data_IF_787906695190
#
_entry.id   IF_787906695190
#
_cell.length_a   1.000
_cell.length_b   1.000
_cell.length_c   1.000
_cell.angle_alpha   90.00
_cell.angle_beta   90.00
_cell.angle_gamma   90.00
#
_symmetry.space_group_name_H-M   'P 1'
#
loop_
_entity.id
_entity.type
_entity.pdbx_description
1 polymer ?
#
# COMPACT_ATOMS: atom_id res chain seq x y z
N UNK A 1 -19.95 82.17 19.89
CA UNK A 1 -20.79 81.26 21.15
C UNK A 1 -19.94 80.10 20.10
N UNK A 2 -18.88 79.23 20.61
CA UNK A 2 -17.99 78.62 19.59
C UNK A 2 -18.92 76.98 19.67
N UNK A 3 -18.60 76.48 17.95
CA UNK A 3 -19.64 75.06 18.51
C UNK A 3 -18.17 73.85 18.24
N UNK A 4 -18.52 73.02 19.24
CA UNK A 4 -17.83 72.03 19.56
C UNK A 4 -18.24 70.60 18.85
N UNK A 5 -18.00 70.00 17.46
CA UNK A 5 -18.22 68.55 16.91
C UNK A 5 -17.53 67.80 17.75
N UNK A 6 -18.15 66.91 18.58
CA UNK A 6 -17.47 65.70 19.10
C UNK A 6 -17.45 64.65 17.98
N UNK A 7 -16.07 64.07 17.42
CA UNK A 7 -16.09 63.51 16.13
C UNK A 7 -16.21 62.04 17.24
N UNK A 8 -16.70 60.63 16.87
CA UNK A 8 -16.69 59.80 17.70
C UNK A 8 -16.26 58.68 16.61
N UNK A 9 -15.00 57.82 17.16
CA UNK A 9 -14.18 56.70 15.78
C UNK A 9 -14.89 55.48 16.38
N UNK A 10 -15.86 55.06 15.49
CA UNK A 10 -16.16 53.60 15.58
C UNK A 10 -14.62 52.73 15.41
N UNK A 11 -14.19 51.99 16.35
CA UNK A 11 -13.34 50.76 15.57
C UNK A 11 -14.11 49.82 15.38
N UNK A 12 -13.60 49.38 13.99
CA UNK A 12 -14.09 48.22 13.16
C UNK A 12 -13.25 47.12 13.55
N UNK A 13 -13.33 45.90 14.58
CA UNK A 13 -12.59 44.92 15.03
C UNK A 13 -13.24 43.92 13.75
N UNK A 14 -11.99 44.02 12.78
CA UNK A 14 -11.65 42.60 11.90
C UNK A 14 -11.24 41.43 12.38
N UNK A 15 -11.99 40.76 12.99
CA UNK A 15 -11.44 39.14 12.87
C UNK A 15 -11.08 37.99 11.70
N UNK A 16 -10.01 38.38 11.79
CA UNK A 16 -8.59 37.80 10.96
C UNK A 16 -8.91 36.43 11.30
N UNK A 17 -10.07 35.27 10.39
CA UNK A 17 -10.08 34.26 10.31
C UNK A 17 -8.67 33.37 9.73
N UNK A 18 -7.79 33.30 10.77
CA UNK A 18 -6.72 32.38 10.44
C UNK A 18 -7.16 30.93 9.69
N UNK A 19 -6.74 30.55 8.58
CA UNK A 19 -7.27 29.30 8.31
C UNK A 19 -6.14 28.09 9.10
N UNK A 20 -6.75 27.55 10.16
CA UNK A 20 -6.22 26.57 10.24
C UNK A 20 -5.90 25.67 9.51
N UNK A 21 -3.98 25.70 8.92
CA UNK A 21 -3.20 24.96 8.47
C UNK A 21 -3.46 23.65 9.18
N UNK A 22 -4.08 22.94 8.56
CA UNK A 22 -4.47 21.36 8.93
C UNK A 22 -2.88 21.07 8.79
N UNK A 23 -2.37 20.25 10.03
CA UNK A 23 -0.62 20.10 10.31
C UNK A 23 -0.24 19.24 8.55
N UNK A 24 0.32 19.27 8.72
CA UNK A 24 1.15 18.35 7.12
C UNK A 24 1.03 16.75 8.57
N UNK A 25 0.21 16.00 7.50
CA UNK A 25 0.12 14.67 7.72
C UNK A 25 1.30 14.11 7.26
N UNK A 26 2.33 13.72 8.30
CA UNK A 26 3.61 12.66 8.22
C UNK A 26 3.05 11.17 8.67
N UNK A 27 3.61 10.24 7.60
CA UNK A 27 3.72 8.64 7.80
C UNK A 27 2.79 8.41 6.51
N UNK A 28 2.69 7.25 7.17
CA UNK A 28 1.84 6.05 5.43
C UNK A 28 1.11 6.48 5.32
N UNK A 29 0.05 7.02 6.11
CA UNK A 29 -1.47 7.56 5.80
C UNK A 29 -1.23 9.02 5.25
N UNK A 30 -0.46 9.97 4.94
CA UNK A 30 -0.38 11.18 4.85
C UNK A 30 -1.15 11.27 3.58
N UNK A 31 -2.07 12.05 3.36
CA UNK A 31 -2.89 12.91 3.04
C UNK A 31 -4.50 12.10 2.16
N UNK A 32 -4.85 11.22 2.93
CA UNK A 32 -5.97 10.33 2.80
C UNK A 32 -7.16 10.90 4.03
N UNK A 33 -8.27 10.38 3.61
CA UNK A 33 -9.18 10.89 4.33
C UNK A 33 -9.16 10.04 5.47
N UNK A 34 -10.18 10.99 6.98
CA UNK A 34 -10.86 10.17 8.07
C UNK A 34 -10.95 8.77 7.87
N UNK A 35 -10.67 7.76 8.20
CA UNK A 35 -10.85 6.39 8.50
C UNK A 35 -9.31 5.45 7.83
N UNK A 36 -8.70 6.48 7.40
CA UNK A 36 -7.45 5.62 6.74
C UNK A 36 -6.95 5.50 7.95
N UNK A 37 -6.28 3.73 8.04
CA UNK A 37 -5.20 3.50 9.44
C UNK A 37 -4.33 2.73 9.07
N UNK A 38 -2.99 2.35 9.87
CA UNK A 38 -1.92 1.87 9.41
C UNK A 38 -2.16 0.35 10.48
N UNK A 39 -3.41 0.32 11.08
CA UNK A 39 -3.59 -1.32 12.05
C UNK A 39 -5.23 -1.12 11.37
N UNK A 40 -6.06 -1.24 10.57
CA UNK A 40 -7.20 -1.77 10.49
C UNK A 40 -8.01 -3.30 11.43
N UNK A 41 -9.16 -2.95 12.17
CA UNK A 41 -9.42 -4.00 13.02
C UNK A 41 -10.22 -5.48 12.18
N UNK A 42 -9.67 -5.56 10.69
CA UNK A 42 -10.17 -6.93 10.12
C UNK A 42 -8.60 -6.87 9.41
N UNK A 43 -8.98 -8.81 8.93
CA UNK A 43 -8.01 -9.36 7.76
C UNK A 43 -8.54 -9.01 6.78
N UNK A 44 -7.79 -8.99 5.61
CA UNK A 44 -7.95 -8.99 4.41
C UNK A 44 -7.06 -9.66 3.07
N UNK A 45 -7.72 -9.90 1.67
CA UNK A 45 -6.70 -10.01 0.86
C UNK A 45 -6.71 -8.74 -0.10
N UNK A 46 -6.01 -8.49 -0.81
CA UNK A 46 -5.18 -7.98 -1.71
C UNK A 46 -5.86 -8.15 -3.09
N UNK A 47 -6.06 -7.14 -3.63
CA UNK A 47 -7.13 -7.01 -5.14
C UNK A 47 -6.32 -6.01 -6.03
N UNK A 48 -5.55 -6.32 -7.03
CA UNK A 48 -5.51 -5.66 -8.19
C UNK A 48 -6.47 -5.08 -9.30
N UNK A 49 -6.94 -3.97 -9.09
CA UNK A 49 -8.18 -3.38 -9.98
C UNK A 49 -7.09 -2.62 -11.23
N UNK A 50 -7.90 -2.66 -12.27
CA UNK A 50 -7.71 -1.51 -13.32
C UNK A 50 -7.48 -0.18 -12.46
N UNK A 51 -6.81 0.64 -13.19
CA UNK A 51 -6.52 1.84 -12.84
C UNK A 51 -7.63 2.76 -13.70
N UNK A 52 -8.73 3.50 -13.15
CA UNK A 52 -9.36 4.25 -14.07
C UNK A 52 -10.83 3.17 -14.06
N UNK A 53 -11.12 2.12 -13.07
CA UNK A 53 -12.00 0.90 -13.60
C UNK A 53 -13.28 1.78 -12.35
N UNK A 54 -14.67 1.35 -12.69
CA UNK A 54 -15.52 1.91 -11.86
C UNK A 54 -15.39 1.12 -10.54
N UNK A 55 -16.33 1.66 -9.79
CA UNK A 55 -16.22 1.11 -7.67
C UNK A 55 -16.52 -1.12 -8.13
N UNK A 56 -17.55 -1.00 -9.35
CA UNK A 56 -17.75 -2.61 -9.03
C UNK A 56 -16.74 -3.39 -9.57
N UNK A 57 -15.98 -2.68 -10.27
CA UNK A 57 -14.84 -3.68 -11.17
C UNK A 57 -13.99 -4.99 -10.33
N UNK A 58 -14.00 -5.83 -10.97
CA UNK A 58 -13.33 -7.43 -10.51
C UNK A 58 -11.81 -7.01 -11.00
N UNK A 59 -11.32 -7.07 -9.96
CA UNK A 59 -9.76 -7.37 -10.09
C UNK A 59 -9.05 -8.04 -10.32
N UNK A 60 -7.90 -8.60 -9.91
CA UNK A 60 -6.89 -9.88 -9.77
C UNK A 60 -6.58 -10.02 -8.59
N UNK A 61 -7.25 -11.04 -7.88
CA UNK A 61 -6.35 -11.16 -6.60
C UNK A 61 -4.93 -11.64 -6.43
N UNK A 62 -4.32 -10.68 -5.11
CA UNK A 62 -3.22 -10.70 -5.02
C UNK A 62 -2.57 -11.68 -4.08
N UNK A 63 -1.75 -12.71 -4.15
CA UNK A 63 -1.19 -13.75 -3.23
C UNK A 63 0.11 -13.64 -3.29
N UNK A 64 1.10 -14.39 -2.26
CA UNK A 64 2.67 -14.46 -2.14
C UNK A 64 2.96 -15.88 -3.28
N UNK A 65 3.87 -14.77 -3.88
CA UNK A 65 4.70 -16.13 -5.12
C UNK A 65 6.00 -16.12 -4.89
N UNK A 66 6.68 -16.48 -5.38
CA UNK A 66 8.03 -17.27 -5.54
C UNK A 66 8.80 -15.39 -5.78
N UNK A 67 9.76 -14.68 -5.06
CA UNK A 67 10.32 -13.53 -6.13
C UNK A 67 12.04 -13.99 -6.11
N UNK A 68 12.43 -12.44 -6.87
CA UNK A 68 13.99 -12.85 -7.13
C UNK A 68 14.93 -14.28 -6.12
N UNK A 69 15.94 -14.66 -6.41
CA UNK A 69 16.60 -15.70 -6.37
C UNK A 69 17.77 -14.94 -4.89
N UNK A 70 17.25 -15.03 -3.27
CA UNK A 70 17.55 -14.13 -2.41
C UNK A 70 18.88 -14.27 -2.09
N UNK A 71 19.45 -13.72 -1.53
CA UNK A 71 21.34 -13.72 -0.71
C UNK A 71 21.71 -14.26 -0.02
N UNK A 72 20.19 -15.28 0.63
CA UNK A 72 20.88 -16.32 1.76
C UNK A 72 20.38 -17.32 1.39
N UNK A 73 20.72 -18.56 1.68
CA UNK A 73 19.67 -19.58 1.75
C UNK A 73 18.92 -20.23 2.67
N UNK A 74 18.77 -19.15 3.69
CA UNK A 74 18.04 -19.80 4.99
C UNK A 74 17.17 -18.75 5.24
N UNK A 75 17.18 -18.21 3.88
CA UNK A 75 15.33 -16.95 3.75
C UNK A 75 15.27 -16.90 2.34
N UNK A 76 13.93 -17.37 1.94
CA UNK A 76 13.31 -17.36 0.44
C UNK A 76 12.53 -15.69 0.34
N UNK A 77 12.94 -14.70 -0.89
CA UNK A 77 11.96 -13.87 -1.29
C UNK A 77 11.03 -14.27 -2.06
N UNK A 78 9.67 -13.58 -1.66
CA UNK A 78 8.31 -13.53 -2.46
C UNK A 78 8.23 -11.91 -2.77
N UNK A 79 7.13 -12.39 -3.53
CA UNK A 79 6.50 -10.96 -4.46
C UNK A 79 5.51 -11.00 -4.49
N UNK A 80 4.65 -10.29 -3.89
CA UNK A 80 2.69 -9.84 -4.54
C UNK A 80 2.56 -10.08 -5.84
N UNK A 81 1.89 -11.43 -6.53
CA UNK A 81 1.69 -11.71 -7.64
C UNK A 81 0.27 -12.23 -7.49
N UNK A 82 -0.15 -11.96 -9.35
CA UNK A 82 -1.70 -12.45 -9.55
C UNK A 82 -1.90 -14.04 -9.29
N UNK A 83 -2.98 -14.30 -8.72
CA UNK A 83 -3.43 -15.81 -8.54
C UNK A 83 -3.10 -16.52 -9.59
N UNK A 84 -3.97 -15.59 -10.43
CA UNK A 84 -3.84 -16.61 -12.36
C UNK A 84 -2.52 -16.62 -12.58
N UNK A 85 -0.75 -16.11 -12.09
CA UNK A 85 -0.16 -16.25 -12.90
C UNK A 85 0.46 -17.42 -11.86
N UNK A 86 0.71 -17.16 -10.07
CA UNK A 86 1.35 -18.01 -9.75
C UNK A 86 0.37 -19.51 -9.23
N UNK A 87 -0.77 -19.30 -8.95
CA UNK A 87 -1.60 -20.47 -9.25
C UNK A 87 -1.90 -21.36 -7.64
N UNK A 88 -1.12 -20.30 -6.74
CA UNK A 88 -1.52 -21.34 -5.47
C UNK A 88 -1.41 -20.02 -4.41
N UNK A 89 -1.93 -20.60 -3.13
CA UNK A 89 -1.81 -19.41 -2.37
C UNK A 89 -2.11 -20.14 -0.99
N UNK A 90 -0.84 -20.27 -0.72
CA UNK A 90 -0.04 -20.09 0.48
C UNK A 90 -0.32 -19.32 1.85
N UNK A 91 -0.42 -18.37 1.63
CA UNK A 91 -0.66 -17.16 2.80
C UNK A 91 -2.29 -16.44 2.57
N UNK A 92 -3.18 -17.06 2.95
CA UNK A 92 -4.41 -17.05 2.50
C UNK A 92 -4.93 -15.93 2.64
N UNK A 93 -4.75 -14.66 3.97
CA UNK A 93 -4.93 -13.36 4.26
C UNK A 93 -3.79 -12.51 4.67
N UNK A 94 -3.94 -11.36 4.81
CA UNK A 94 -2.61 -10.26 5.00
C UNK A 94 -3.52 -9.66 6.43
N UNK A 95 -2.43 -9.27 7.60
CA UNK A 95 -2.63 -8.31 8.32
C UNK A 95 -2.13 -6.88 8.24
N UNK A 96 -2.28 -5.73 8.44
CA UNK A 96 -1.36 -4.70 8.27
C UNK A 96 -1.71 -4.13 10.23
N UNK A 97 -0.05 -3.94 10.68
CA UNK A 97 -0.17 -3.53 12.18
C UNK A 97 0.68 -2.36 11.78
N UNK A 98 0.59 -1.50 12.37
CA UNK A 98 1.41 -0.60 12.86
C UNK A 98 2.04 0.19 11.01
N UNK A 99 1.31 0.03 10.44
CA UNK A 99 2.31 0.36 8.96
C UNK A 99 3.06 -1.20 8.19
N UNK A 100 3.23 -2.01 8.46
CA UNK A 100 3.94 -2.85 8.34
C UNK A 100 2.61 -4.08 7.46
N UNK A 101 2.71 -4.82 6.64
CA UNK A 101 2.23 -5.33 5.90
C UNK A 101 2.67 -6.60 6.09
N UNK A 102 1.73 -7.67 7.17
CA UNK A 102 2.08 -8.71 7.00
C UNK A 102 1.20 -10.42 6.58
N UNK A 103 1.55 -10.80 5.33
CA UNK A 103 1.15 -11.94 5.11
C UNK A 103 1.30 -13.08 6.30
N UNK A 104 -0.28 -13.85 6.70
CA UNK A 104 -0.23 -14.67 7.53
C UNK A 104 -0.22 -16.09 7.18
N UNK A 105 1.09 -17.19 7.48
CA UNK A 105 0.97 -18.27 6.58
C UNK A 105 -0.27 -19.45 6.53
N UNK A 106 -0.49 -20.25 5.67
CA UNK A 106 -1.23 -20.93 5.71
C UNK A 106 -1.09 -22.46 6.26
N UNK A 107 -1.68 -23.91 5.96
CA UNK A 107 -1.36 -25.05 6.70
C UNK A 107 0.28 -25.40 6.63
N UNK A 108 1.01 -24.85 5.60
CA UNK A 108 2.33 -25.65 4.91
C UNK A 108 3.18 -24.89 4.82
N UNK A 109 2.78 -23.67 5.51
CA UNK A 109 3.82 -22.30 5.73
C UNK A 109 3.77 -22.32 7.17
N UNK A 110 3.76 -23.02 8.20
CA UNK A 110 3.19 -22.98 9.43
C UNK A 110 4.31 -23.05 10.18
N UNK A 111 4.44 -21.83 11.03
CA UNK A 111 5.95 -21.41 11.63
C UNK A 111 6.55 -20.67 10.87
N UNK A 112 6.59 -20.51 9.67
CA UNK A 112 7.38 -18.87 9.17
C UNK A 112 6.68 -17.66 9.28
N UNK A 113 7.11 -16.86 8.71
CA UNK A 113 6.38 -15.24 8.55
C UNK A 113 6.90 -14.19 7.61
N UNK A 114 6.30 -14.12 6.86
CA UNK A 114 6.41 -12.88 5.24
C UNK A 114 6.45 -11.34 5.88
N UNK A 115 7.87 -10.97 5.82
CA UNK A 115 8.18 -9.36 6.54
C UNK A 115 8.69 -8.73 5.28
N UNK A 116 8.24 -7.59 5.23
CA UNK A 116 8.51 -6.40 4.11
C UNK A 116 9.57 -5.95 4.52
N UNK A 117 10.49 -5.63 4.04
CA UNK A 117 11.80 -4.87 4.08
C UNK A 117 11.74 -3.20 3.22
N UNK A 118 10.54 -3.35 2.60
CA UNK A 118 10.68 -1.62 2.30
C UNK A 118 9.96 -1.91 0.68
N UNK A 119 9.65 -0.93 0.24
CA UNK A 119 9.11 -0.88 -1.46
C UNK A 119 9.67 0.50 -1.85
N UNK A 120 10.36 0.00 -2.77
CA UNK A 120 10.94 1.50 -3.24
C UNK A 120 10.76 1.62 -4.52
N UNK A 121 10.72 3.22 -5.14
CA UNK A 121 10.41 3.31 -6.50
C UNK A 121 11.02 2.29 -7.21
N UNK A 122 9.93 1.25 -7.98
CA UNK A 122 10.41 0.45 -9.04
C UNK A 122 10.68 -0.54 -8.82
N UNK A 123 10.68 -1.03 -7.44
CA UNK A 123 10.70 -2.48 -7.23
C UNK A 123 9.49 -3.11 -6.84
N UNK A 124 8.99 -4.26 -6.85
CA UNK A 124 8.70 -5.23 -6.66
C UNK A 124 7.67 -5.69 -5.03
N UNK A 125 6.66 -5.58 -4.65
CA UNK A 125 6.57 -5.51 -3.52
C UNK A 125 6.99 -6.37 -3.38
N UNK A 126 8.11 -6.50 -2.10
CA UNK A 126 9.29 -7.94 -1.62
C UNK A 126 9.01 -7.94 -0.16
N UNK A 127 8.90 -9.67 -0.01
CA UNK A 127 8.87 -9.99 1.43
C UNK A 127 10.04 -11.09 1.24
N UNK A 128 10.93 -10.91 2.78
CA UNK A 128 11.49 -12.14 3.11
C UNK A 128 10.90 -12.95 3.93
N UNK A 129 10.37 -14.33 3.63
CA UNK A 129 10.15 -15.47 4.56
C UNK A 129 11.02 -16.05 5.26
N UNK A 130 10.87 -16.18 6.63
CA UNK A 130 11.94 -16.94 7.38
C UNK A 130 10.96 -17.16 8.49
N UNK A 131 12.18 -17.89 10.03
CA UNK A 131 11.20 -18.42 10.60
C UNK A 131 10.09 -17.46 11.49
N UNK A 132 9.35 -17.68 11.65
CA UNK A 132 8.06 -16.88 12.75
C UNK A 132 8.99 -15.70 14.19
N UNK A 133 9.05 -14.49 13.99
CA UNK A 133 9.86 -13.45 14.92
C UNK A 133 8.58 -12.45 15.55
N UNK A 134 8.59 -12.55 17.07
CA UNK A 134 7.82 -11.87 18.31
C UNK A 134 8.17 -10.79 17.84
N UNK A 135 8.80 -10.07 17.33
CA UNK A 135 9.39 -9.03 16.80
C UNK A 135 9.75 -8.47 15.53
N UNK A 136 9.16 -8.76 14.22
CA UNK A 136 10.65 -8.90 13.01
C UNK A 136 10.67 -7.83 12.89
N UNK A 137 11.84 -6.96 12.07
CA UNK A 137 12.23 -5.91 11.68
C UNK A 137 11.83 -5.67 10.15
N UNK A 138 10.25 -4.91 9.95
CA UNK A 138 9.62 -4.92 8.79
C UNK A 138 9.32 -3.35 8.40
N UNK A 139 9.18 -3.82 7.09
CA UNK A 139 8.88 -1.56 6.85
C UNK A 139 7.44 -1.25 7.75
N UNK A 140 7.34 -0.62 7.56
CA UNK A 140 6.38 0.66 8.36
C UNK A 140 5.55 1.60 7.79
N UNK A 141 6.02 1.39 6.61
CA UNK A 141 5.68 2.33 5.10
C UNK A 141 3.73 1.89 4.28
N UNK A 142 3.52 0.97 5.07
CA UNK A 142 2.14 0.42 4.29
C UNK A 142 0.58 1.39 5.17
N UNK A 143 -0.43 1.80 4.07
CA UNK A 143 -1.48 2.36 5.03
C UNK A 143 -2.59 2.10 4.46
N UNK A 144 -3.73 1.49 4.82
CA UNK A 144 -5.05 0.82 4.64
C UNK A 144 -5.73 2.19 4.19
N UNK A 145 -6.06 2.80 2.81
CA UNK A 145 -5.88 4.05 2.50
C UNK A 145 -7.53 4.47 1.96
N UNK A 146 -7.95 5.40 2.77
CA UNK A 146 -9.72 5.55 2.49
C UNK A 146 -9.47 6.70 1.16
N UNK A 147 -9.49 6.07 -0.21
CA UNK A 147 -9.53 7.22 -1.38
C UNK A 147 -10.68 7.89 -2.25
N UNK A 148 -11.93 7.17 -2.20
CA UNK A 148 -13.02 7.42 -2.65
C UNK A 148 -14.45 7.16 -1.51
N UNK A 149 -14.04 6.92 -0.79
CA UNK A 149 -15.14 6.47 0.52
C UNK A 149 -15.73 5.31 0.30
N UNK A 150 -15.41 4.44 -0.93
CA UNK A 150 -16.28 3.66 -1.50
C UNK A 150 -15.74 1.95 -1.38
N UNK A 151 -14.25 2.24 -1.14
CA UNK A 151 -12.96 1.51 -1.19
C UNK A 151 -11.70 1.63 -0.34
N UNK A 152 -10.87 0.82 0.11
CA UNK A 152 -9.18 0.98 0.68
C UNK A 152 -8.98 0.39 0.30
N UNK A 153 -7.91 1.29 -0.25
CA UNK A 153 -6.54 1.11 -1.05
C UNK A 153 -5.21 0.76 -0.46
N UNK A 154 -4.78 -0.19 -0.50
CA UNK A 154 -3.27 0.12 -0.19
C UNK A 154 -2.40 1.02 -0.82
N UNK A 155 -1.60 1.75 0.31
CA UNK A 155 -1.11 2.93 0.17
C UNK A 155 0.36 2.46 0.79
N UNK A 156 1.98 3.25 -0.09
CA UNK A 156 2.84 2.90 0.49
C UNK A 156 3.00 4.74 0.48
N UNK A 157 3.99 5.00 1.94
CA UNK A 157 4.09 6.42 1.76
C UNK A 157 3.06 7.39 1.95
N UNK A 158 2.34 7.06 1.93
CA UNK A 158 0.98 8.19 1.02
C UNK A 158 0.43 7.92 -0.06
N UNK A 159 1.10 6.93 -0.74
CA UNK A 159 1.14 7.05 -2.14
C UNK A 159 0.09 5.71 -2.57
N UNK A 160 -1.19 5.54 -2.81
CA UNK A 160 -1.96 4.40 -3.50
C UNK A 160 -1.90 4.74 -5.16
N UNK A 161 -1.72 5.43 -5.83
CA UNK A 161 -1.97 5.57 -7.24
C UNK A 161 -0.88 5.48 -8.25
N UNK A 162 0.10 4.79 -8.12
CA UNK A 162 1.54 4.26 -8.22
C UNK A 162 1.74 2.87 -8.52
N UNK A 163 0.76 1.55 -8.21
CA UNK A 163 1.31 0.54 -8.33
C UNK A 163 0.66 0.15 -9.89
N UNK A 164 1.21 -0.91 -10.39
CA UNK A 164 1.06 -1.33 -11.79
C UNK A 164 1.20 -2.96 -11.66
N UNK A 165 1.03 -4.05 -12.73
CA UNK A 165 1.07 -5.17 -13.07
C UNK A 165 1.98 -5.52 -14.06
N UNK A 166 3.01 -5.71 -13.82
CA UNK A 166 4.46 -6.14 -14.55
C UNK A 166 4.61 -7.74 -15.00
N UNK A 167 4.95 -7.99 -15.91
CA UNK A 167 5.38 -9.57 -16.35
C UNK A 167 6.69 -9.39 -15.76
N UNK A 168 7.39 -10.74 -14.99
CA UNK A 168 8.38 -10.71 -14.58
C UNK A 168 9.67 -11.47 -15.90
N UNK A 169 10.60 -11.00 -15.68
CA UNK A 169 11.57 -11.24 -16.64
C UNK A 169 12.73 -12.47 -16.82
N UNK A 170 12.40 -12.66 -15.65
CA UNK A 170 13.32 -13.53 -14.71
C UNK A 170 13.94 -14.85 -14.90
N UNK A 171 15.06 -15.59 -15.17
CA UNK A 171 15.01 -17.12 -14.84
C UNK A 171 14.42 -18.20 -14.12
N UNK A 172 14.10 -17.48 -12.93
CA UNK A 172 13.77 -18.48 -11.85
C UNK A 172 12.13 -18.76 -11.86
N UNK A 173 11.44 -17.49 -12.29
CA UNK A 173 9.84 -17.96 -12.69
C UNK A 173 9.45 -17.56 -13.82
N UNK A 174 8.59 -17.69 -14.79
CA UNK A 174 8.17 -17.89 -16.08
C UNK A 174 6.83 -17.18 -16.20
N UNK A 175 6.22 -16.26 -16.65
CA UNK A 175 4.84 -15.47 -16.79
C UNK A 175 4.28 -15.68 -15.72
N UNK A 176 4.99 -15.36 -14.45
CA UNK A 176 4.77 -14.86 -13.24
C UNK A 176 3.90 -13.04 -13.50
N UNK A 177 2.88 -12.61 -13.16
CA UNK A 177 2.12 -11.43 -12.94
C UNK A 177 2.58 -10.78 -11.70
N UNK A 178 3.61 -9.68 -11.48
CA UNK A 178 4.10 -9.28 -10.34
C UNK A 178 3.22 -7.62 -9.84
N UNK A 179 2.95 -7.28 -8.87
CA UNK A 179 2.84 -5.91 -8.37
C UNK A 179 4.19 -5.55 -7.95
N UNK A 180 4.60 -4.07 -8.99
CA UNK A 180 5.13 -3.71 -8.88
C UNK A 180 5.15 -1.92 -8.08
N UNK A 181 5.60 -1.11 -7.04
CA UNK A 181 5.39 -0.01 -6.78
C UNK A 181 6.16 1.08 -7.76
N UNK A 182 5.50 2.03 -8.46
CA UNK A 182 6.12 3.11 -9.44
C UNK A 182 7.39 2.26 -10.08
N UNK A 183 6.72 2.17 -11.22
CA UNK A 183 7.44 0.76 -12.14
C UNK A 183 8.28 1.71 -13.06
N UNK A 184 9.40 1.55 -13.21
CA UNK A 184 10.68 1.72 -14.25
C UNK A 184 10.94 1.56 -15.03
N UNK A 185 11.82 2.30 -15.97
CA UNK A 185 12.00 1.08 -17.79
C UNK A 185 13.28 0.51 -17.56
N UNK A 186 13.98 1.29 -16.36
CA UNK A 186 15.79 0.49 -16.17
C UNK A 186 15.40 -0.36 -15.02
N UNK A 187 14.25 -1.04 -15.16
CA UNK A 187 14.44 -2.57 -14.24
C UNK A 187 14.68 -4.19 -14.75
N UNK A 188 15.97 -4.88 -14.26
CA UNK A 188 15.84 -5.90 -15.05
C UNK A 188 15.06 -7.47 -14.39
N UNK A 189 14.11 -7.20 -13.21
CA UNK A 189 13.41 -8.15 -12.73
C UNK A 189 11.80 -8.19 -13.73
N UNK A 190 11.46 -6.62 -14.12
CA UNK A 190 10.50 -7.45 -14.86
C UNK A 190 10.06 -6.29 -16.45
N UNK A 191 9.49 -6.88 -17.33
CA UNK A 191 9.65 -6.03 -18.41
C UNK A 191 8.33 -4.64 -18.40
N UNK A 192 8.48 -3.68 -18.67
CA UNK A 192 8.32 -2.68 -18.03
C UNK A 192 7.13 -2.47 -19.03
N UNK A 193 7.03 -2.75 -20.34
CA UNK A 193 6.32 -2.32 -22.12
C UNK A 193 5.10 -3.52 -21.32
N UNK A 194 5.21 -3.99 -20.44
CA UNK A 194 3.58 -5.13 -20.09
C UNK A 194 3.04 -4.29 -18.76
N UNK A 195 3.98 -3.43 -17.90
CA UNK A 195 3.10 -2.89 -16.68
C UNK A 195 1.74 -2.21 -16.75
N UNK A 196 0.47 -2.60 -16.51
CA UNK A 196 -0.72 -2.09 -16.72
C UNK A 196 -0.93 -1.76 -14.99
N UNK A 197 -1.19 -0.32 -15.00
CA UNK A 197 -1.51 0.61 -13.69
C UNK A 197 -2.46 -0.07 -13.12
N UNK A 198 -2.63 -0.24 -11.81
CA UNK A 198 -3.75 -0.68 -10.75
C UNK A 198 -3.47 -0.15 -9.57
N UNK A 199 -4.70 0.01 -8.71
CA UNK A 199 -4.99 0.36 -7.31
C UNK A 199 -5.26 -1.41 -6.96
N UNK A 200 -4.71 -1.09 -5.80
CA UNK A 200 -4.47 -2.54 -4.60
C UNK A 200 -5.79 -1.93 -4.16
N UNK A 201 -6.72 -2.73 -3.85
CA UNK A 201 -7.83 -3.07 -3.19
C UNK A 201 -7.54 -4.02 -1.99
N UNK A 202 -8.32 -3.72 -0.78
CA UNK A 202 -7.98 -4.35 0.70
C UNK A 202 -10.28 -4.78 0.20
N UNK A 203 -10.02 -6.14 0.40
CA UNK A 203 -11.10 -6.72 0.67
C UNK A 203 -10.99 -7.68 2.08
N UNK A 204 -12.06 -7.56 2.47
CA UNK A 204 -11.92 -8.21 3.89
C UNK A 204 -12.39 -9.24 3.96
N UNK A 205 -11.59 -10.30 4.80
CA UNK A 205 -11.57 -11.82 5.13
C UNK A 205 -12.21 -12.29 5.81
N UNK A 206 -12.98 -13.06 5.94
CA UNK A 206 -13.91 -13.80 6.24
C UNK A 206 -13.62 -15.07 7.37
N UNK A 207 -12.52 -16.06 6.30
CA UNK A 207 -12.45 -17.28 6.77
C UNK A 207 -12.95 -17.96 6.22
#
# INVERSE_FOLDING_TARGET
MFASAVLSFAFAASALAVPALQARQSGPCAGFGAGSTVTPTYNFTLTAVPSGAGANATGAPLVLGWGPAGDSPAASEWVLSTEASWGENEWPYITLQDGALLPQPGTDEHGLGAYNFGTDTGDEVLFTIIGEEASPSTAEIFCAALVSGSYVELAVNGDAGNFALCNATTTWVSNQVNLVYAPNADNEDYTYETCTPVRVELIPYDG
#
